data_IF_145573831813
#
_entry.id   IF_145573831813
#
_cell.length_a   1.000
_cell.length_b   1.000
_cell.length_c   1.000
_cell.angle_alpha   90.00
_cell.angle_beta   90.00
_cell.angle_gamma   90.00
#
_symmetry.space_group_name_H-M   'P 1'
#
loop_
_entity.id
_entity.type
_entity.pdbx_description
1 polymer ?
#
# COMPACT_ATOMS: atom_id res chain seq x y z
N UNK A 1 -4.97 -6.58 1.03
CA UNK A 1 -5.49 -7.32 0.01
C UNK A 1 -6.92 -6.98 -0.53
N UNK A 2 -6.72 -7.37 -1.58
CA UNK A 2 -8.00 -6.87 -2.48
C UNK A 2 -8.79 -8.29 -2.68
N UNK A 3 -9.82 -8.33 -2.91
CA UNK A 3 -10.90 -9.02 -3.83
C UNK A 3 -10.61 -9.23 -5.20
N UNK A 4 -10.07 -10.47 -5.93
CA UNK A 4 -10.70 -10.66 -7.14
C UNK A 4 -12.04 -10.17 -7.84
N UNK A 5 -12.14 -9.16 -8.54
CA UNK A 5 -13.98 -8.61 -9.23
C UNK A 5 -14.03 -9.62 -10.15
N UNK A 6 -13.79 -10.81 -10.83
CA UNK A 6 -13.86 -11.77 -11.28
C UNK A 6 -14.78 -13.04 -10.67
N UNK A 7 -13.32 -13.75 -9.21
CA UNK A 7 -13.71 -14.70 -8.83
C UNK A 7 -14.10 -14.90 -7.26
N UNK A 8 -13.87 -13.25 -6.77
CA UNK A 8 -14.02 -12.88 -5.27
C UNK A 8 -12.74 -13.92 -4.67
N UNK A 9 -12.19 -14.66 -5.20
CA UNK A 9 -10.49 -14.64 -3.80
C UNK A 9 -9.66 -13.94 -3.96
N UNK A 10 -9.01 -14.04 -2.93
CA UNK A 10 -7.84 -12.92 -2.45
C UNK A 10 -6.90 -12.57 -3.55
N UNK A 11 -6.41 -11.45 -4.09
CA UNK A 11 -5.34 -11.14 -4.33
C UNK A 11 -4.69 -10.24 -4.04
N UNK A 12 -3.68 -10.81 -4.40
CA UNK A 12 -2.02 -9.92 -3.47
C UNK A 12 -1.53 -8.58 -4.49
N UNK A 13 -0.88 -7.74 -3.99
CA UNK A 13 -0.24 -6.72 -4.76
C UNK A 13 0.84 -7.09 -4.97
N UNK A 14 1.69 -6.80 -6.15
CA UNK A 14 2.62 -7.44 -6.93
C UNK A 14 3.61 -6.19 -6.75
N UNK A 15 2.92 -5.42 -7.22
CA UNK A 15 3.90 -4.07 -7.44
C UNK A 15 3.04 -2.88 -7.09
N UNK A 16 3.78 -1.64 -7.16
CA UNK A 16 2.95 -0.66 -7.04
C UNK A 16 3.93 1.10 -7.49
N UNK A 17 3.20 1.74 -7.90
CA UNK A 17 3.27 2.97 -8.25
C UNK A 17 2.91 4.32 -7.99
N UNK A 18 3.57 5.41 -7.35
CA UNK A 18 3.40 6.51 -6.77
C UNK A 18 2.56 7.15 -8.04
N UNK A 19 1.84 7.79 -8.34
CA UNK A 19 1.01 8.60 -9.33
C UNK A 19 1.36 10.12 -9.59
N UNK A 20 1.17 10.62 -7.41
CA UNK A 20 1.01 12.02 -7.13
C UNK A 20 1.61 11.45 -5.41
N UNK A 21 1.38 12.28 -5.07
CA UNK A 21 1.87 12.26 -3.12
C UNK A 21 0.79 11.73 -2.63
N UNK A 22 -0.89 11.80 -2.88
CA UNK A 22 -1.77 11.68 -2.60
C UNK A 22 -2.27 9.66 -2.81
N UNK A 23 -1.55 9.65 -4.39
CA UNK A 23 -2.25 8.52 -4.86
C UNK A 23 -1.06 7.36 -5.58
N UNK A 24 -1.64 6.03 -5.42
CA UNK A 24 -0.68 5.21 -5.49
C UNK A 24 -1.44 3.81 -6.29
N UNK A 25 -1.31 3.31 -7.65
CA UNK A 25 -1.46 2.69 -8.50
C UNK A 25 -1.18 1.15 -7.70
N UNK A 26 -1.70 0.69 -7.67
CA UNK A 26 -0.96 -1.20 -7.16
C UNK A 26 -1.72 -2.13 -8.12
N UNK A 27 -0.79 -2.92 -8.57
CA UNK A 27 -0.93 -4.42 -9.55
C UNK A 27 -1.08 -5.59 -8.54
N UNK A 28 -2.55 -6.26 -8.94
CA UNK A 28 -2.69 -7.43 -7.93
C UNK A 28 -3.05 -8.50 -8.80
N UNK A 29 -2.61 -9.53 -8.41
CA UNK A 29 -3.11 -10.91 -9.19
C UNK A 29 -3.96 -11.82 -8.24
N UNK A 30 -4.79 -12.64 -8.58
CA UNK A 30 -5.53 -13.69 -7.86
C UNK A 30 -4.93 -14.66 -7.49
N UNK A 31 -4.80 -15.14 -6.34
CA UNK A 31 -4.06 -16.30 -5.74
C UNK A 31 -5.32 -17.32 -6.12
N UNK A 32 -6.39 -17.69 -6.74
CA UNK A 32 -6.59 -18.60 -7.35
C UNK A 32 -5.88 -18.65 -8.75
N UNK A 33 -5.17 -19.49 -8.91
CA UNK A 33 -4.54 -20.05 -10.16
C UNK A 33 -5.35 -20.19 -11.39
N UNK A 34 -6.30 -21.27 -11.12
CA UNK A 34 -7.49 -21.36 -12.62
C UNK A 34 -8.07 -20.38 -12.79
N UNK A 35 -7.78 -18.36 -11.87
CA UNK A 35 -8.40 -17.58 -12.41
C UNK A 35 -7.55 -16.35 -12.68
N UNK A 36 -6.49 -16.65 -12.33
CA UNK A 36 -4.96 -15.90 -12.63
C UNK A 36 -5.01 -14.49 -12.95
N UNK A 37 -6.29 -13.99 -12.46
CA UNK A 37 -6.86 -12.65 -13.34
C UNK A 37 -5.75 -11.40 -12.94
N UNK A 38 -5.26 -10.61 -13.80
CA UNK A 38 -4.34 -9.55 -12.99
C UNK A 38 -4.86 -8.00 -13.39
N UNK A 39 -4.77 -7.67 -12.07
CA UNK A 39 -5.38 -6.03 -12.58
C UNK A 39 -5.39 -4.69 -11.75
N UNK A 40 -5.46 -3.82 -11.59
CA UNK A 40 -4.84 -2.32 -11.36
C UNK A 40 -5.86 -2.04 -10.50
N UNK A 41 -5.18 -1.28 -8.87
CA UNK A 41 -6.64 -0.27 -8.25
C UNK A 41 -5.59 0.64 -8.33
N UNK A 42 -6.69 2.14 -8.15
CA UNK A 42 -5.97 3.34 -7.62
C UNK A 42 -6.46 3.33 -6.09
N UNK A 43 -5.42 3.59 -5.14
CA UNK A 43 -5.33 3.84 -3.79
C UNK A 43 -5.17 5.08 -3.58
N UNK A 44 -6.08 6.00 -2.99
CA UNK A 44 -5.81 7.82 -2.65
C UNK A 44 -6.26 8.01 -1.09
N UNK A 45 -5.54 8.95 -0.84
CA UNK A 45 -5.78 9.75 0.45
C UNK A 45 -6.88 10.92 -0.34
N UNK A 46 -8.49 10.46 0.37
CA UNK A 46 -9.28 11.23 0.01
C UNK A 46 -9.57 12.79 1.30
N UNK A 47 -9.28 11.89 2.15
CA UNK A 47 -8.95 13.08 3.55
C UNK A 47 -8.66 12.68 4.83
N UNK A 48 -7.97 13.57 5.32
CA UNK A 48 -7.48 13.24 6.82
C UNK A 48 -8.33 13.14 8.10
N UNK A 49 -8.58 12.32 8.76
CA UNK A 49 -9.36 12.18 9.91
C UNK A 49 -9.05 13.36 11.06
N UNK A 50 -7.88 13.71 11.44
CA UNK A 50 -6.95 14.37 12.19
C UNK A 50 -5.30 14.46 11.48
N UNK A 51 -4.77 15.77 12.07
CA UNK A 51 -3.85 16.17 11.63
C UNK A 51 -3.11 16.85 12.83
N UNK A 52 -1.52 16.08 12.82
CA UNK A 52 -0.83 16.73 13.96
C UNK A 52 -0.46 18.04 13.98
N UNK A 53 -0.71 19.17 14.84
CA UNK A 53 -0.11 20.11 15.17
C UNK A 53 1.52 20.51 15.13
N UNK A 54 2.06 19.52 15.49
CA UNK A 54 3.56 19.24 14.67
C UNK A 54 4.04 18.27 14.54
N UNK A 55 4.68 17.96 13.70
CA UNK A 55 5.17 16.84 13.27
C UNK A 55 6.92 17.39 13.72
N UNK A 56 7.35 16.62 14.97
CA UNK A 56 8.75 16.76 15.57
C UNK A 56 9.52 15.95 14.68
N UNK A 57 10.59 15.80 14.03
CA UNK A 57 11.03 15.08 13.15
C UNK A 57 12.17 14.12 14.88
N UNK A 58 12.01 13.24 14.95
CA UNK A 58 12.67 12.31 15.90
C UNK A 58 14.20 12.05 15.19
N UNK A 59 15.30 12.66 15.77
CA UNK A 59 16.46 11.69 15.15
C UNK A 59 16.44 10.50 15.36
N UNK A 60 16.74 9.41 14.39
CA UNK A 60 17.33 7.95 14.44
C UNK A 60 17.78 8.14 15.60
N UNK A 61 17.55 6.55 16.47
CA UNK A 61 18.21 6.20 17.49
C UNK A 61 19.78 6.22 17.17
N UNK A 62 21.10 6.90 17.62
CA UNK A 62 21.95 5.85 16.72
C UNK A 62 22.42 5.07 17.83
N UNK A 63 22.27 3.87 17.35
CA UNK A 63 23.44 2.38 17.63
C UNK A 63 24.62 2.50 18.31
N UNK A 64 25.07 3.20 19.32
CA UNK A 64 25.94 3.41 19.65
C UNK A 64 26.30 2.12 20.41
N UNK A 65 27.17 1.58 19.81
CA UNK A 65 27.84 -0.04 20.49
C UNK A 65 28.20 0.25 22.18
N UNK A 66 27.91 -0.88 23.02
CA UNK A 66 27.98 -0.80 24.32
C UNK A 66 29.66 -0.88 24.72
N UNK A 67 29.72 -0.28 25.76
CA UNK A 67 31.32 0.19 26.21
C UNK A 67 32.07 -1.39 26.77
#
# INVERSE_FOLDING_TARGET
MMHCPLCHHAAHARSSRYLSDGAKERYHQCTNVNCGHTFVTLEAVTRSIMVPRKVDPVEPLADTPPP
#
